data_IF_382292774348
#
_entry.id   IF_382292774348
#
_cell.length_a   1.000
_cell.length_b   1.000
_cell.length_c   1.000
_cell.angle_alpha   90.00
_cell.angle_beta   90.00
_cell.angle_gamma   90.00
#
_symmetry.space_group_name_H-M   'P 1'
#
loop_
_entity.id
_entity.type
_entity.pdbx_description
1 polymer ?
#
# COMPACT_ATOMS: atom_id res chain seq x y z
N UNK A 1 -24.36 -0.82 -24.76
CA UNK A 1 -22.93 0.91 -24.29
C UNK A 1 -21.94 0.40 -23.74
N UNK A 2 -21.11 0.09 -24.33
CA UNK A 2 -19.84 -0.64 -23.02
C UNK A 2 -18.97 0.29 -23.37
N UNK A 3 -18.58 1.30 -22.39
CA UNK A 3 -17.55 2.07 -22.38
C UNK A 3 -16.42 1.29 -21.48
N UNK A 4 -15.41 1.59 -22.47
CA UNK A 4 -14.12 0.97 -22.46
C UNK A 4 -13.49 1.77 -20.97
N UNK A 5 -13.01 0.88 -20.20
CA UNK A 5 -12.16 0.86 -19.31
C UNK A 5 -10.39 1.44 -20.29
N UNK A 6 -10.46 2.05 -20.35
CA UNK A 6 -8.68 2.73 -21.03
C UNK A 6 -8.53 3.50 -19.59
N UNK A 7 -7.72 3.15 -18.36
CA UNK A 7 -7.15 3.90 -17.78
C UNK A 7 -5.83 3.92 -18.12
N UNK A 8 -5.10 5.13 -18.42
CA UNK A 8 -4.20 5.00 -18.84
C UNK A 8 -3.23 6.02 -17.62
N UNK A 9 -2.20 4.79 -17.39
CA UNK A 9 -1.46 4.94 -16.47
C UNK A 9 -0.39 6.54 -16.31
N UNK A 10 0.18 7.26 -15.08
CA UNK A 10 1.05 8.60 -15.54
C UNK A 10 2.26 7.55 -16.13
N UNK A 11 2.78 7.64 -17.43
CA UNK A 11 4.34 7.71 -17.41
C UNK A 11 5.45 8.40 -16.85
N UNK A 12 6.35 7.80 -15.95
CA UNK A 12 7.28 8.83 -15.18
C UNK A 12 8.40 7.57 -14.73
N UNK A 13 8.98 7.91 -14.54
CA UNK A 13 10.85 7.74 -14.16
C UNK A 13 10.94 7.47 -12.52
N UNK A 14 11.71 6.90 -11.93
CA UNK A 14 12.35 6.40 -10.38
C UNK A 14 10.93 6.66 -9.54
N UNK A 15 10.37 8.06 -9.03
CA UNK A 15 8.95 8.39 -8.28
C UNK A 15 7.88 7.57 -8.79
N UNK A 16 7.63 7.97 -10.66
CA UNK A 16 6.45 7.00 -10.97
C UNK A 16 6.09 5.38 -11.41
N UNK A 17 7.42 5.19 -11.01
CA UNK A 17 7.31 3.49 -11.09
C UNK A 17 6.91 3.43 -9.47
N UNK A 18 7.51 3.79 -8.84
CA UNK A 18 7.19 3.52 -7.36
C UNK A 18 5.38 3.89 -7.30
N UNK A 19 4.98 4.92 -7.30
CA UNK A 19 3.56 4.93 -7.59
C UNK A 19 2.37 4.29 -8.12
N UNK A 20 2.79 3.77 -9.58
CA UNK A 20 2.39 2.44 -10.21
C UNK A 20 2.55 1.65 -9.56
N UNK A 21 3.36 1.28 -9.04
CA UNK A 21 3.09 -0.20 -7.82
C UNK A 21 2.09 -0.12 -7.13
N UNK A 22 1.63 0.43 -7.40
CA UNK A 22 0.33 0.73 -6.22
C UNK A 22 -1.10 0.33 -6.90
N UNK A 23 -0.96 0.58 -8.17
CA UNK A 23 -1.81 0.30 -8.91
C UNK A 23 -1.67 -0.92 -9.84
N UNK A 24 -0.28 -1.79 -9.68
CA UNK A 24 -0.23 -3.20 -9.95
C UNK A 24 -0.47 -4.01 -9.02
N UNK A 25 -0.35 -3.06 -7.41
CA UNK A 25 -1.01 -4.26 -6.78
C UNK A 25 -2.12 -4.85 -6.75
N UNK A 26 -3.10 -4.27 -7.27
CA UNK A 26 -4.45 -4.72 -7.38
C UNK A 26 -4.42 -5.21 -9.08
N UNK A 27 -3.48 -5.79 -9.57
CA UNK A 27 -3.92 -6.21 -10.74
C UNK A 27 -4.06 -7.85 -10.57
N UNK A 28 -5.19 -8.41 -10.98
CA UNK A 28 -5.56 -9.78 -10.92
C UNK A 28 -4.05 -10.69 -11.27
N UNK A 29 -3.47 -10.32 -12.16
CA UNK A 29 -2.14 -11.13 -12.44
C UNK A 29 -1.09 -10.98 -11.06
N UNK A 30 -1.01 -12.46 -10.48
CA UNK A 30 -0.32 -12.00 -9.50
C UNK A 30 1.20 -12.04 -9.83
N UNK A 31 2.07 -12.38 -10.84
CA UNK A 31 3.12 -11.93 -11.13
C UNK A 31 3.47 -10.45 -10.83
N UNK A 32 2.46 -9.91 -11.52
CA UNK A 32 2.42 -8.33 -11.76
C UNK A 32 2.45 -7.88 -10.23
N UNK A 33 1.80 -8.45 -9.43
CA UNK A 33 1.63 -7.96 -8.19
C UNK A 33 2.79 -7.87 -6.86
N UNK A 34 3.31 -9.67 -7.53
CA UNK A 34 5.05 -9.62 -6.56
C UNK A 34 6.21 -8.28 -6.98
N UNK A 35 5.79 -8.50 -8.62
CA UNK A 35 6.68 -7.60 -8.74
C UNK A 35 6.35 -5.77 -8.59
N UNK A 36 5.21 -5.41 -8.46
CA UNK A 36 5.23 -4.12 -7.63
C UNK A 36 5.72 -3.86 -6.36
N UNK A 37 5.25 -5.23 -5.37
CA UNK A 37 5.56 -5.64 -4.02
C UNK A 37 6.96 -5.30 -4.14
N UNK A 38 8.15 -5.81 -4.56
CA UNK A 38 9.43 -6.11 -4.79
C UNK A 38 9.77 -4.35 -4.83
N UNK A 39 9.65 -3.46 -5.94
CA UNK A 39 10.02 -2.31 -6.43
C UNK A 39 9.39 -1.75 -5.26
N UNK A 40 8.40 -1.54 -4.71
CA UNK A 40 7.98 -0.62 -3.67
C UNK A 40 9.00 -1.00 -2.27
N UNK A 41 9.19 -2.25 -2.36
CA UNK A 41 10.44 -2.95 -0.86
C UNK A 41 11.45 -1.66 -1.01
N UNK A 42 12.37 -2.09 -2.35
CA UNK A 42 13.36 -1.64 -2.79
C UNK A 42 12.80 -0.38 -3.22
N UNK A 43 12.36 0.72 -3.72
CA UNK A 43 12.71 1.84 -3.08
C UNK A 43 12.65 2.57 -1.85
N UNK A 44 11.96 1.84 -1.15
CA UNK A 44 12.26 2.04 0.49
C UNK A 44 13.37 1.41 1.24
N UNK A 45 14.04 0.87 0.63
CA UNK A 45 15.15 0.55 1.18
C UNK A 45 16.14 1.53 0.40
N UNK A 46 15.91 1.95 -0.82
CA UNK A 46 16.68 3.26 -1.50
C UNK A 46 16.69 4.30 -0.59
N UNK A 47 15.30 4.34 -0.28
CA UNK A 47 15.29 5.97 0.75
C UNK A 47 15.59 6.04 2.34
N UNK A 48 15.73 4.86 2.72
CA UNK A 48 16.49 4.66 3.90
C UNK A 48 18.16 4.88 4.06
N UNK A 49 18.76 4.42 2.88
CA UNK A 49 19.75 4.57 3.02
C UNK A 49 20.51 6.24 2.88
N UNK A 50 19.70 7.26 2.27
CA UNK A 50 19.70 8.32 2.35
C UNK A 50 20.86 8.80 1.46
N UNK A 51 21.01 10.12 0.68
CA UNK A 51 21.96 10.40 0.33
C UNK A 51 23.38 10.80 0.71
N UNK A 52 22.89 11.02 2.26
CA UNK A 52 23.96 11.60 2.95
C UNK A 52 23.83 10.51 4.33
N UNK A 53 24.95 10.04 4.37
CA UNK A 53 25.59 8.68 5.56
C UNK A 53 24.95 8.73 6.88
N UNK A 54 24.93 9.88 7.53
CA UNK A 54 24.59 10.29 8.40
C UNK A 54 23.43 10.08 9.15
N UNK A 55 22.05 10.06 8.62
CA UNK A 55 20.37 9.72 8.54
C UNK A 55 20.16 8.59 8.36
N UNK A 56 20.86 7.21 8.59
CA UNK A 56 20.01 5.81 8.52
C UNK A 56 19.11 5.99 9.07
N UNK A 57 18.38 5.36 8.79
CA UNK A 57 16.58 4.73 9.32
C UNK A 57 16.04 5.96 10.00
N UNK A 58 15.71 6.81 9.30
CA UNK A 58 14.77 8.29 9.73
C UNK A 58 13.51 7.66 8.87
N UNK A 59 12.03 7.87 9.05
CA UNK A 59 11.17 7.40 8.67
C UNK A 59 11.02 8.94 8.06
N UNK A 60 10.33 8.15 5.86
CA UNK A 60 10.61 9.33 5.17
C UNK A 60 9.53 9.39 5.08
N UNK A 61 8.78 10.59 4.07
CA UNK A 61 7.56 10.71 3.14
C UNK A 61 7.59 9.82 2.62
N UNK A 62 8.03 8.72 1.61
CA UNK A 62 7.59 7.61 0.98
C UNK A 62 7.21 6.78 1.66
N UNK A 63 7.94 5.84 2.86
CA UNK A 63 7.80 5.30 3.62
C UNK A 63 6.05 5.83 4.48
N UNK A 64 6.09 6.60 4.79
CA UNK A 64 4.89 7.39 5.14
C UNK A 64 3.33 7.43 4.47
N UNK A 65 4.20 7.53 3.25
CA UNK A 65 2.78 7.33 2.03
C UNK A 65 2.86 6.05 1.85
N UNK A 66 3.35 5.07 1.64
CA UNK A 66 3.63 3.35 1.16
C UNK A 66 2.46 3.22 2.59
N UNK A 67 3.35 2.94 4.09
CA UNK A 67 2.19 2.31 4.81
C UNK A 67 0.60 2.81 4.85
N UNK A 68 0.57 4.29 4.58
CA UNK A 68 -1.30 4.77 4.46
C UNK A 68 -1.31 4.70 3.41
N UNK A 69 -1.18 4.15 2.26
CA UNK A 69 -1.65 3.72 1.04
C UNK A 69 -2.03 2.10 1.43
N UNK A 70 -0.73 2.01 2.03
CA UNK A 70 -1.21 -0.07 2.25
C UNK A 70 -2.42 -0.13 2.98
N UNK A 71 -2.72 0.10 3.82
CA UNK A 71 -3.37 0.34 5.00
C UNK A 71 -4.69 0.30 4.53
N UNK A 72 -4.80 1.45 3.46
CA UNK A 72 -6.01 1.56 2.91
C UNK A 72 -6.73 0.75 1.83
N UNK A 73 -5.47 0.07 1.11
CA UNK A 73 -5.64 -0.95 0.14
C UNK A 73 -6.48 -2.44 0.80
N UNK A 74 -6.18 -2.25 1.87
CA UNK A 74 -6.88 -3.39 2.54
C UNK A 74 -8.48 -3.77 2.77
N UNK A 75 -9.05 -2.53 3.02
CA UNK A 75 -10.52 -2.36 3.02
C UNK A 75 -10.83 -2.47 1.58
N UNK A 76 -10.24 -2.59 0.10
CA UNK A 76 -10.67 -2.95 -1.00
C UNK A 76 -11.52 -3.66 -1.34
N UNK A 77 -12.76 -3.46 -2.18
CA UNK A 77 -14.12 -4.43 -2.50
C UNK A 77 -13.65 -5.65 -3.63
N UNK A 78 -11.94 -5.02 -4.13
CA UNK A 78 -11.63 -6.24 -5.03
C UNK A 78 -10.75 -6.61 -3.87
N UNK A 79 -11.00 -8.56 -4.28
CA UNK A 79 -10.46 -9.90 -3.53
C UNK A 79 -8.54 -9.35 -3.90
N UNK A 80 -8.08 -9.50 -5.19
CA UNK A 80 -7.11 -9.06 -5.56
C UNK A 80 -6.44 -8.16 -5.22
N UNK A 81 -6.92 -7.09 -4.84
CA UNK A 81 -6.33 -5.83 -4.36
C UNK A 81 -5.74 -6.13 -2.92
N UNK A 82 -7.17 -6.66 -2.18
CA UNK A 82 -6.68 -6.67 -0.61
C UNK A 82 -5.80 -7.82 -0.53
N UNK A 83 -5.45 -9.09 -1.36
CA UNK A 83 -4.05 -9.58 -1.43
C UNK A 83 -2.84 -8.92 -1.50
N UNK A 84 -2.79 -8.17 -2.50
CA UNK A 84 -1.43 -7.47 -2.93
C UNK A 84 -1.27 -6.31 -1.89
N UNK A 85 -2.38 -5.72 -1.52
CA UNK A 85 -1.81 -5.00 -0.50
C UNK A 85 -1.47 -5.17 1.20
N UNK A 86 -1.91 -6.41 1.44
CA UNK A 86 -1.83 -7.02 2.71
C UNK A 86 -0.52 -7.41 2.74
N UNK A 87 -0.34 -8.28 1.15
CA UNK A 87 0.93 -9.10 1.35
C UNK A 87 2.37 -7.72 1.05
N UNK A 88 1.91 -6.98 0.57
CA UNK A 88 3.03 -6.16 0.74
C UNK A 88 2.90 -5.25 2.24
N UNK A 89 2.04 -5.20 2.71
CA UNK A 89 2.18 -4.98 4.01
C UNK A 89 2.82 -5.36 4.65
N UNK A 90 2.54 -6.84 4.67
CA UNK A 90 3.52 -7.76 5.82
C UNK A 90 4.60 -7.87 5.38
N UNK A 91 4.89 -7.86 4.14
CA UNK A 91 6.83 -7.71 3.86
C UNK A 91 7.38 -6.55 4.16
N UNK A 92 6.95 -5.34 3.89
CA UNK A 92 7.47 -3.74 4.35
C UNK A 92 7.79 -3.91 6.26
N UNK A 93 6.36 -4.49 6.87
CA UNK A 93 6.86 -5.09 8.33
C UNK A 93 8.43 -5.78 8.44
N UNK A 94 8.20 -6.61 7.90
CA UNK A 94 9.24 -7.32 8.30
C UNK A 94 10.49 -6.56 7.36
N UNK A 95 10.53 -6.04 6.62
CA UNK A 95 12.17 -5.67 5.99
C UNK A 95 11.87 -4.09 6.37
N UNK A 96 11.50 -3.66 6.40
CA UNK A 96 11.56 -2.15 6.98
C UNK A 96 11.40 -1.61 8.84
N UNK A 97 12.80 -1.94 9.65
CA UNK A 97 12.24 -2.01 10.26
C UNK A 97 12.03 -1.10 11.90
N UNK A 98 12.14 0.45 11.06
CA UNK A 98 11.99 1.68 11.28
C UNK A 98 10.63 1.96 11.38
N UNK A 99 9.36 1.13 10.56
CA UNK A 99 8.32 1.10 10.79
C UNK A 99 7.65 0.06 11.76
N UNK A 100 6.90 0.80 12.78
CA UNK A 100 6.65 0.09 14.10
C UNK A 100 5.18 -0.77 13.44
N UNK A 101 5.11 -1.78 13.74
CA UNK A 101 3.78 -2.91 14.03
C UNK A 101 2.83 -2.23 14.56
N UNK A 102 2.91 -1.44 15.62
CA UNK A 102 1.94 -0.96 16.85
C UNK A 102 1.13 0.02 16.15
N UNK A 103 2.20 1.01 16.06
CA UNK A 103 1.72 2.18 15.08
C UNK A 103 1.07 1.82 13.69
N UNK A 104 1.45 0.63 12.74
CA UNK A 104 0.28 0.69 11.53
C UNK A 104 -0.47 -0.20 12.16
N UNK A 105 -0.70 -1.15 13.83
CA UNK A 105 -2.10 -1.57 13.84
C UNK A 105 -3.03 -0.45 14.24
N UNK A 106 -2.63 0.55 15.18
CA UNK A 106 -3.56 1.61 15.28
C UNK A 106 -3.85 2.62 14.10
N UNK A 107 -3.58 2.40 12.96
CA UNK A 107 -3.65 3.19 11.71
C UNK A 107 -4.60 2.61 11.05
N UNK A 108 -4.37 0.60 11.14
CA UNK A 108 -5.49 -0.14 10.46
C UNK A 108 -6.52 0.26 11.24
N UNK A 109 -6.70 -0.15 12.73
CA UNK A 109 -7.70 0.08 13.62
C UNK A 109 -8.81 1.57 13.39
N UNK A 110 -7.95 2.89 13.13
CA UNK A 110 -8.21 4.23 12.67
C UNK A 110 -9.10 4.12 11.51
N UNK A 111 -8.75 3.70 10.36
CA UNK A 111 -8.80 3.74 9.24
C UNK A 111 -9.97 2.82 8.74
N UNK A 112 -10.35 1.54 9.38
CA UNK A 112 -11.30 0.39 9.60
C UNK A 112 -11.91 1.06 10.44
N UNK A 113 -12.16 2.08 11.13
CA UNK A 113 -13.34 1.84 12.27
C UNK A 113 -14.78 2.64 11.69
N UNK A 114 -15.56 1.72 12.83
CA UNK A 114 -16.93 1.93 11.58
C UNK A 114 -17.64 3.14 12.79
N UNK A 115 -18.64 3.95 11.95
CA UNK A 115 -19.23 4.93 12.33
C UNK A 115 -20.66 4.62 12.15
N UNK A 116 -21.47 5.63 13.11
CA UNK A 116 -22.72 5.64 13.29
C UNK A 116 -23.25 6.04 11.72
N UNK A 117 -24.24 5.70 10.83
CA UNK A 117 -24.95 5.94 9.27
C UNK A 117 -23.88 5.99 8.06
N UNK A 118 -22.87 4.82 8.51
CA UNK A 118 -22.15 4.01 7.56
C UNK A 118 -22.80 3.27 6.16
N UNK A 119 -22.76 3.27 4.96
CA UNK A 119 -23.73 2.34 4.15
C UNK A 119 -22.88 0.90 4.23
N UNK A 120 -23.80 0.36 4.08
CA UNK A 120 -23.85 -1.66 4.35
C UNK A 120 -22.21 -1.90 3.31
N UNK A 121 -22.26 -1.40 2.51
CA UNK A 121 -20.55 -1.39 0.91
C UNK A 121 -19.24 -0.89 2.02
N UNK A 122 -20.02 -0.23 2.67
CA UNK A 122 -18.81 1.09 3.54
C UNK A 122 -18.18 0.00 4.99
N UNK A 123 -19.61 -0.43 5.56
CA UNK A 123 -19.32 -1.33 6.28
C UNK A 123 -18.71 -2.43 6.33
N UNK A 124 -19.24 -3.21 5.51
CA UNK A 124 -18.25 -4.49 4.92
C UNK A 124 -16.93 -4.01 4.67
N UNK A 125 -16.43 -3.49 3.60
CA UNK A 125 -14.88 -2.87 3.39
C UNK A 125 -14.20 -2.57 4.55
N UNK A 126 -14.79 -1.88 5.86
CA UNK A 126 -14.22 -1.66 6.61
C UNK A 126 -13.84 -2.88 7.57
N UNK A 127 -14.34 -3.31 7.17
CA UNK A 127 -14.69 -5.03 8.27
C UNK A 127 -13.69 -6.00 7.42
N UNK A 128 -13.51 -5.75 6.13
CA UNK A 128 -12.69 -6.56 5.52
C UNK A 128 -11.43 -6.33 5.72
N UNK A 129 -10.93 -4.90 6.08
CA UNK A 129 -9.87 -4.17 6.31
C UNK A 129 -9.21 -4.82 7.72
N UNK A 130 -9.90 -5.27 8.71
CA UNK A 130 -9.69 -5.47 9.63
C UNK A 130 -8.98 -7.26 10.26
N UNK A 131 -9.29 -8.19 8.70
CA UNK A 131 -9.01 -9.47 8.44
C UNK A 131 -8.07 -9.70 8.47
#
# INVERSE_FOLDING_TARGET
MTIKTEDSGPAAGGSGAFLQSFWDLAASNTTKRRAAAGRIISHLHETLKGEDSDEQGSITPDITYAVKRLVRGLGSNREAARQGFGACLAEVLASIPVVDSNEVLDQILKETATRAKMRGSEEKDALLGRL
#
